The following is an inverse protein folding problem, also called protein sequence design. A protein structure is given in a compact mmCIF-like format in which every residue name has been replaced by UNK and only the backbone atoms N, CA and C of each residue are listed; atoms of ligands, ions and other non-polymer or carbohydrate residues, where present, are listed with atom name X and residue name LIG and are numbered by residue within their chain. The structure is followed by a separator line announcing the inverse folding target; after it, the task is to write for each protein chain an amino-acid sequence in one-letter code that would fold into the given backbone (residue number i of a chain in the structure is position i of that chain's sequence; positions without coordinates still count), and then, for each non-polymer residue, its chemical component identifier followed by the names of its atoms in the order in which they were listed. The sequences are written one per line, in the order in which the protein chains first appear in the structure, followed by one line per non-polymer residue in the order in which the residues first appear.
data_IF_103024094653
#
_entry.id   IF_103024094653
#
_cell.length_a   1.000
_cell.length_b   1.000
_cell.length_c   1.000
_cell.angle_alpha   90.00
_cell.angle_beta   90.00
_cell.angle_gamma   90.00
#
_symmetry.space_group_name_H-M   'P 1'
#
loop_
_entity.id
_entity.type
_entity.pdbx_description
1 polymer ?
#
# COMPACT_ATOMS: atom_id res chain seq x y z
N UNK A 1 12.97 17.29 -19.32
CA UNK A 1 12.30 17.15 -20.54
C UNK A 1 10.72 17.05 -20.28
N UNK A 2 10.01 17.81 -20.33
CA UNK A 2 8.81 17.49 -19.90
C UNK A 2 6.98 16.23 -20.48
N UNK A 3 7.37 15.48 -20.32
CA UNK A 3 6.25 14.71 -20.52
C UNK A 3 5.02 14.03 -19.54
N UNK A 4 4.05 14.79 -20.14
CA UNK A 4 2.66 13.94 -19.68
C UNK A 4 2.31 13.29 -18.61
N UNK A 5 2.22 13.86 -17.36
CA UNK A 5 1.09 13.34 -16.51
C UNK A 5 -0.05 13.26 -16.73
N UNK A 6 -1.24 12.60 -17.56
CA UNK A 6 -2.22 12.58 -17.05
C UNK A 6 -2.94 12.51 -16.15
N UNK A 7 -3.76 13.75 -15.61
CA UNK A 7 -4.54 14.00 -14.62
C UNK A 7 -5.90 13.15 -14.81
N UNK A 8 -6.18 11.92 -14.84
CA UNK A 8 -7.10 11.08 -14.52
C UNK A 8 -6.77 11.05 -12.70
N UNK A 9 -8.06 11.75 -12.46
CA UNK A 9 -8.79 11.29 -11.12
C UNK A 9 -8.87 9.45 -11.24
N UNK A 10 -7.85 8.86 -10.63
CA UNK A 10 -7.60 7.11 -10.51
C UNK A 10 -8.84 6.90 -9.42
N UNK A 11 -9.85 6.34 -9.96
CA UNK A 11 -11.14 5.62 -9.61
C UNK A 11 -9.81 4.62 -8.76
N UNK A 12 -10.81 4.30 -7.47
CA UNK A 12 -10.27 3.04 -6.69
C UNK A 12 -9.98 1.85 -8.19
N UNK A 13 -9.46 1.42 -7.49
CA UNK A 13 -8.33 -0.10 -8.21
C UNK A 13 -9.75 -0.73 -8.73
N UNK A 14 -9.38 -1.33 -9.99
CA UNK A 14 -10.26 -2.21 -10.42
C UNK A 14 -9.97 -3.42 -9.70
N UNK A 15 -8.91 -3.80 -9.46
CA UNK A 15 -8.24 -5.01 -8.37
C UNK A 15 -9.07 -5.00 -7.43
N UNK A 16 -9.57 -4.29 -6.47
CA UNK A 16 -10.46 -3.91 -5.35
C UNK A 16 -11.34 -3.64 -5.22
N UNK A 17 -12.12 -3.02 -5.84
CA UNK A 17 -13.64 -3.12 -7.06
C UNK A 17 -13.85 -4.71 -6.84
N UNK A 18 -13.07 -5.43 -8.26
CA UNK A 18 -13.40 -6.65 -8.64
C UNK A 18 -13.39 -7.48 -7.09
N UNK A 19 -12.39 -7.25 -6.18
CA UNK A 19 -12.10 -8.27 -5.06
C UNK A 19 -13.31 -8.15 -3.99
N UNK A 20 -14.31 -6.76 -4.09
CA UNK A 20 -15.57 -7.14 -3.30
C UNK A 20 -16.75 -7.39 -4.06
N UNK A 21 -16.84 -7.23 -5.48
CA UNK A 21 -17.99 -8.14 -5.79
C UNK A 21 -17.65 -9.38 -5.77
N UNK A 22 -17.04 -10.14 -6.37
CA UNK A 22 -16.55 -11.64 -5.88
C UNK A 22 -17.26 -12.11 -4.89
N UNK A 23 -16.60 -11.21 -3.54
CA UNK A 23 -17.11 -11.81 -1.93
C UNK A 23 -18.71 -11.87 -1.79
N UNK A 24 -18.78 -10.24 -2.52
CA UNK A 24 -20.63 -10.15 -2.31
C UNK A 24 -21.11 -11.07 -3.50
N UNK A 25 -21.10 -11.47 -4.57
CA UNK A 25 -21.46 -12.53 -5.34
C UNK A 25 -21.64 -13.79 -4.60
N UNK A 26 -20.46 -14.53 -4.09
CA UNK A 26 -20.74 -15.58 -3.53
C UNK A 26 -21.20 -15.95 -2.51
N UNK A 27 -21.45 -14.77 -1.57
CA UNK A 27 -21.90 -14.64 -0.31
C UNK A 27 -24.03 -14.89 -0.43
N UNK A 28 -24.33 -14.27 -1.44
CA UNK A 28 -25.26 -13.78 -1.86
C UNK A 28 -25.72 -15.48 -2.72
N UNK A 29 -25.41 -15.54 -3.32
CA UNK A 29 -25.01 -17.13 -3.80
C UNK A 29 -25.03 -18.18 -2.16
N UNK A 30 -24.56 -18.02 -1.95
CA UNK A 30 -24.58 -19.18 -0.67
C UNK A 30 -25.82 -18.78 -0.08
N UNK A 31 -26.49 -17.55 0.80
CA UNK A 31 -27.40 -17.46 1.23
C UNK A 31 -28.71 -18.00 0.18
N UNK A 32 -28.62 -17.76 -1.18
CA UNK A 32 -29.94 -17.74 -1.72
C UNK A 32 -29.89 -19.61 -1.39
N UNK A 33 -28.81 -20.08 -2.46
CA UNK A 33 -28.69 -21.41 -2.19
C UNK A 33 -29.01 -22.46 -1.12
N UNK A 34 -28.54 -21.82 0.12
CA UNK A 34 -29.04 -22.55 1.26
C UNK A 34 -30.50 -22.31 1.62
N UNK A 35 -30.71 -20.87 1.20
CA UNK A 35 -32.90 -21.06 1.65
C UNK A 35 -33.45 -21.30 1.03
N UNK A 36 -32.73 -21.92 -0.57
CA UNK A 36 -33.62 -22.97 -1.59
C UNK A 36 -34.03 -21.25 -2.10
N UNK A 37 -34.34 -20.22 -1.92
CA UNK A 37 -34.85 -18.94 -2.98
C UNK A 37 -34.73 -19.09 -4.60
N UNK A 38 -35.73 -18.98 -5.09
CA UNK A 38 -36.08 -18.22 -6.17
C UNK A 38 -35.25 -17.26 -6.37
N UNK A 39 -34.89 -16.79 -7.51
CA UNK A 39 -34.56 -15.42 -8.01
C UNK A 39 -35.69 -14.59 -8.03
N UNK A 40 -37.10 -14.94 -8.63
CA UNK A 40 -38.20 -14.26 -8.87
C UNK A 40 -38.76 -14.12 -7.43
N UNK A 41 -38.67 -15.11 -6.61
CA UNK A 41 -39.30 -14.71 -4.69
C UNK A 41 -38.60 -13.82 -4.26
N UNK A 42 -37.34 -12.95 -4.90
CA UNK A 42 -36.50 -12.33 -4.04
C UNK A 42 -36.51 -10.41 -4.85
N UNK A 43 -36.61 -11.00 -6.10
CA UNK A 43 -36.88 -9.31 -6.87
C UNK A 43 -38.26 -9.57 -7.53
N UNK A 44 -39.29 -10.49 -7.84
CA UNK A 44 -40.14 -10.47 -8.94
C UNK A 44 -39.88 -9.70 -10.33
N UNK A 45 -40.30 -7.86 -9.79
CA UNK A 45 -40.08 -7.16 -10.87
C UNK A 45 -38.83 -7.25 -11.39
N UNK A 46 -37.76 -7.58 -11.13
CA UNK A 46 -36.26 -7.70 -12.30
C UNK A 46 -35.80 -8.92 -11.25
N UNK A 47 -36.01 -10.74 -11.62
CA UNK A 47 -34.83 -11.25 -11.20
C UNK A 47 -34.03 -11.68 -11.42
N UNK A 48 -33.80 -10.87 -13.08
CA UNK A 48 -32.50 -10.90 -13.52
C UNK A 48 -31.31 -10.04 -12.85
N UNK A 49 -31.86 -8.99 -12.32
CA UNK A 49 -30.51 -8.59 -11.50
C UNK A 49 -29.87 -9.24 -10.54
N UNK A 50 -30.80 -9.81 -9.71
CA UNK A 50 -30.76 -10.95 -8.69
C UNK A 50 -29.64 -12.20 -9.40
N UNK A 51 -30.28 -12.50 -10.74
CA UNK A 51 -29.50 -14.13 -11.21
C UNK A 51 -27.74 -13.13 -11.93
N UNK A 52 -27.87 -11.52 -12.27
CA UNK A 52 -26.46 -11.26 -12.53
C UNK A 52 -25.61 -10.76 -11.57
N UNK A 53 -26.05 -10.68 -10.12
CA UNK A 53 -25.47 -10.08 -8.93
C UNK A 53 -24.69 -11.56 -8.56
N UNK A 54 -24.79 -13.23 -8.41
CA UNK A 54 -24.84 -14.16 -8.84
C UNK A 54 -23.99 -14.61 -9.35
N UNK A 55 -24.40 -14.30 -10.12
CA UNK A 55 -22.86 -14.30 -11.47
C UNK A 55 -22.05 -13.69 -11.93
N UNK A 56 -22.05 -12.65 -10.64
CA UNK A 56 -20.34 -11.61 -10.50
C UNK A 56 -20.82 -10.59 -12.14
N UNK A 57 -21.57 -11.01 -12.95
CA UNK A 57 -21.90 -9.43 -14.12
C UNK A 57 -21.93 -8.70 -14.06
N UNK A 58 -20.84 -7.87 -13.70
CA UNK A 58 -20.87 -6.29 -13.82
C UNK A 58 -20.86 -5.98 -15.53
N UNK A 59 -21.77 -4.73 -15.64
CA UNK A 59 -22.12 -4.23 -17.06
C UNK A 59 -21.83 -2.94 -17.14
N UNK A 60 -21.69 -2.12 -18.39
CA UNK A 60 -21.31 -0.15 -18.12
C UNK A 60 -22.58 0.34 -17.06
N UNK A 61 -23.90 -0.35 -17.23
CA UNK A 61 -24.93 0.23 -17.02
C UNK A 61 -25.01 -0.40 -15.45
N UNK A 62 -24.27 -1.13 -14.49
CA UNK A 62 -24.28 -1.59 -13.29
C UNK A 62 -22.61 -1.53 -12.92
N UNK A 63 -22.48 -0.86 -12.95
CA UNK A 63 -20.70 -1.44 -12.37
C UNK A 63 -20.10 -1.57 -11.11
N UNK A 64 -20.87 -1.39 -10.45
CA UNK A 64 -21.06 -1.83 -8.90
C UNK A 64 -21.26 -3.10 -8.49
N UNK A 65 -22.04 -3.91 -9.30
CA UNK A 65 -22.63 -4.61 -9.15
C UNK A 65 -24.00 -4.96 -7.95
N UNK A 66 -23.90 -4.41 -6.97
CA UNK A 66 -25.15 -4.19 -6.26
C UNK A 66 -25.81 -2.74 -5.98
N UNK A 67 -26.98 -2.58 -6.30
CA UNK A 67 -27.66 -1.62 -5.97
C UNK A 67 -28.32 -1.46 -4.90
N UNK A 68 -28.39 -0.70 -3.84
CA UNK A 68 -29.45 -0.31 -2.19
C UNK A 68 -30.51 -1.21 -2.61
N UNK A 69 -31.41 -0.70 -3.77
CA UNK A 69 -32.56 -1.51 -3.81
C UNK A 69 -32.40 -3.00 -4.42
N UNK A 70 -31.92 -3.75 -4.73
CA UNK A 70 -31.14 -5.09 -4.58
C UNK A 70 -31.06 -5.70 -3.44
N UNK A 71 -29.88 -4.66 -2.29
CA UNK A 71 -29.72 -5.23 -1.17
C UNK A 71 -30.73 -5.14 -0.28
N UNK A 72 -31.72 -4.24 -0.24
CA UNK A 72 -33.02 -4.22 0.21
C UNK A 72 -34.32 -5.31 0.15
N UNK A 73 -34.16 -5.56 -1.41
CA UNK A 73 -34.84 -6.57 -1.44
C UNK A 73 -34.72 -7.81 -0.90
N UNK A 74 -33.25 -8.09 -1.19
CA UNK A 74 -32.69 -9.46 -0.47
C UNK A 74 -33.06 -9.47 1.07
N UNK A 75 -32.50 -8.21 1.62
CA UNK A 75 -32.80 -7.87 2.99
C UNK A 75 -34.59 -8.74 3.42
N UNK A 76 -35.74 -7.75 2.92
CA UNK A 76 -36.77 -8.04 2.89
C UNK A 76 -37.15 -9.32 2.74
N UNK A 77 -36.85 -10.31 1.28
CA UNK A 77 -37.13 -11.65 1.15
C UNK A 77 -36.58 -12.68 2.76
N UNK A 78 -35.23 -11.97 3.39
CA UNK A 78 -34.77 -12.58 3.90
C UNK A 78 -35.00 -12.38 5.67
N UNK A 79 -35.33 -11.63 5.79
CA UNK A 79 -35.44 -11.07 7.62
C UNK A 79 -36.72 -10.82 7.54
N UNK A 80 -37.82 -9.98 6.82
CA UNK A 80 -38.81 -9.38 6.70
C UNK A 80 -38.83 -8.24 6.50
N UNK A 81 -39.71 -7.27 6.42
CA UNK A 81 -39.89 -5.44 6.24
C UNK A 81 -40.23 -4.95 7.36
N UNK A 82 -40.60 -5.36 8.35
CA UNK A 82 -40.49 -4.86 9.83
C UNK A 82 -39.45 -4.72 10.49
N UNK A 83 -38.30 -4.67 9.65
CA UNK A 83 -37.12 -3.95 10.74
C UNK A 83 -37.06 -2.59 11.12
N UNK A 84 -36.67 -3.12 12.65
CA UNK A 84 -35.75 -2.15 13.06
C UNK A 84 -34.79 -0.78 12.05
N UNK A 85 -34.99 0.42 12.24
CA UNK A 85 -33.45 1.08 11.22
C UNK A 85 -32.14 0.49 11.64
N UNK A 86 -31.90 -0.06 12.86
CA UNK A 86 -30.74 -0.38 12.77
C UNK A 86 -30.38 -1.99 12.89
N UNK A 87 -32.12 -2.79 12.59
CA UNK A 87 -31.65 -4.14 12.31
C UNK A 87 -31.23 -3.89 10.72
N UNK A 88 -32.41 -3.76 9.72
CA UNK A 88 -31.70 -3.14 8.67
C UNK A 88 -30.60 -2.68 8.02
N UNK A 89 -30.29 -1.91 8.84
CA UNK A 89 -28.87 -1.12 8.18
C UNK A 89 -27.69 -2.65 8.62
N UNK A 90 -27.27 -3.36 9.67
CA UNK A 90 -27.06 -4.16 9.85
C UNK A 90 -26.90 -5.69 9.12
N UNK A 91 -28.46 -5.91 9.03
CA UNK A 91 -28.36 -7.05 7.35
C UNK A 91 -27.79 -6.45 6.21
N UNK A 92 -28.11 -5.08 5.66
CA UNK A 92 -27.76 -4.67 4.46
C UNK A 92 -26.25 -4.61 4.86
N UNK A 93 -25.37 -4.41 5.32
CA UNK A 93 -24.39 -4.20 5.70
C UNK A 93 -23.88 -6.11 5.42
N UNK A 94 -24.20 -6.94 5.70
CA UNK A 94 -24.15 -8.18 6.27
C UNK A 94 -24.34 -8.92 4.45
N UNK A 95 -24.94 -8.44 3.60
CA UNK A 95 -25.49 -8.87 2.58
C UNK A 95 -24.56 -8.33 2.16
N UNK A 96 -24.05 -6.83 1.94
CA UNK A 96 -23.13 -6.06 1.20
C UNK A 96 -21.63 -6.75 1.07
N UNK A 97 -20.83 -6.36 2.39
CA UNK A 97 -19.82 -6.29 2.85
C UNK A 97 -19.55 -7.70 3.68
N UNK A 98 -20.23 -8.37 4.29
CA UNK A 98 -19.99 -9.90 5.07
C UNK A 98 -20.84 -9.64 6.51
N UNK A 99 -20.42 -10.43 7.58
CA UNK A 99 -20.53 -10.64 9.12
C UNK A 99 -18.94 -10.14 9.42
N UNK A 100 -19.04 -10.05 10.57
CA UNK A 100 -18.12 -10.05 11.15
C UNK A 100 -16.80 -10.71 10.95
N UNK A 101 -17.06 -12.33 11.15
CA UNK A 101 -16.42 -13.13 11.00
C UNK A 101 -15.82 -13.07 9.50
N UNK A 102 -16.76 -13.20 8.03
CA UNK A 102 -16.44 -13.30 7.44
C UNK A 102 -15.43 -11.82 6.52
N UNK A 103 -15.80 -10.79 7.11
CA UNK A 103 -14.83 -9.48 7.13
C UNK A 103 -13.37 -9.97 7.70
N UNK A 104 -13.58 -10.02 8.79
CA UNK A 104 -12.20 -10.68 9.11
C UNK A 104 -11.18 -11.63 8.78
N UNK A 105 -11.70 -12.76 7.84
CA UNK A 105 -11.29 -13.66 7.29
C UNK A 105 -10.31 -13.12 6.01
N UNK A 106 -11.18 -12.03 5.59
CA UNK A 106 -10.58 -11.40 4.26
C UNK A 106 -9.67 -10.10 4.80
N UNK A 107 -9.96 -9.62 5.55
CA UNK A 107 -9.03 -8.63 5.77
C UNK A 107 -7.11 -8.34 5.39
N UNK A 108 -6.78 -9.44 5.70
CA UNK A 108 -5.28 -9.84 5.02
C UNK A 108 -5.30 -9.57 3.78
N UNK A 109 -5.94 -10.41 2.89
CA UNK A 109 -6.20 -10.44 1.36
C UNK A 109 -6.22 -8.60 0.97
N UNK A 110 -7.64 -8.20 1.63
CA UNK A 110 -7.76 -6.89 1.31
C UNK A 110 -6.76 -6.16 1.45
N UNK A 111 -5.46 -5.63 2.65
CA UNK A 111 -4.85 -5.43 3.05
C UNK A 111 -3.51 -4.69 1.93
N UNK A 112 -3.15 -6.52 1.47
CA UNK A 112 -2.25 -6.54 0.26
C UNK A 112 -2.72 -5.87 -0.86
N UNK A 113 -4.10 -5.79 -1.08
CA UNK A 113 -4.72 -5.47 -2.39
C UNK A 113 -4.43 -4.41 -2.41
N UNK A 114 -4.98 -3.33 -1.12
CA UNK A 114 -4.33 -1.93 -0.86
C UNK A 114 -3.30 -1.76 -0.98
N UNK A 115 -2.41 -2.00 -0.80
CA UNK A 115 -1.03 -1.66 -0.76
C UNK A 115 -0.72 -1.79 -2.18
N UNK A 116 -0.93 -2.38 -2.91
CA UNK A 116 -0.32 -3.38 -4.44
C UNK A 116 -0.63 -2.23 -5.09
N UNK A 117 -1.81 -1.23 -4.79
CA UNK A 117 -2.64 -0.43 -5.85
C UNK A 117 -2.72 1.29 -5.31
N UNK A 118 -2.17 1.18 -4.31
CA UNK A 118 -1.84 2.83 -4.15
C UNK A 118 -1.01 3.64 -5.12
N UNK A 119 -1.81 4.67 -5.14
CA UNK A 119 -0.90 6.09 -5.54
C UNK A 119 0.13 6.39 -5.69
N UNK A 120 1.15 7.28 -6.19
CA UNK A 120 2.56 7.54 -5.40
C UNK A 120 2.23 8.50 -4.81
N UNK A 121 1.51 9.27 -4.61
CA UNK A 121 1.21 9.83 -3.28
C UNK A 121 0.93 8.87 -2.39
N UNK A 122 -0.14 8.20 -1.92
CA UNK A 122 -0.81 7.48 -1.20
C UNK A 122 0.75 6.46 -0.23
N UNK A 123 1.41 5.99 -2.01
CA UNK A 123 2.92 5.50 -1.45
C UNK A 123 4.09 5.85 -0.34
N UNK A 124 4.18 7.20 -1.07
CA UNK A 124 4.85 8.06 0.04
C UNK A 124 4.53 8.06 1.46
N UNK A 125 3.31 7.95 1.94
CA UNK A 125 2.81 7.93 3.31
C UNK A 125 3.06 6.24 3.91
N UNK A 126 2.82 5.32 3.16
CA UNK A 126 3.10 4.07 3.50
C UNK A 126 4.57 3.97 3.49
N UNK A 127 5.45 3.87 3.03
CA UNK A 127 6.61 4.10 2.65
C UNK A 127 7.27 4.76 4.09
N UNK A 128 6.60 6.60 4.26
CA UNK A 128 7.09 6.85 5.45
C UNK A 128 7.18 5.63 7.25
N UNK A 129 6.29 4.99 7.21
CA UNK A 129 5.91 3.86 8.05
C UNK A 129 7.02 3.04 7.78
N UNK A 130 7.15 2.35 7.04
CA UNK A 130 8.05 1.38 6.22
C UNK A 130 9.89 2.10 6.72
N UNK A 131 9.77 3.03 6.91
CA UNK A 131 11.06 3.46 7.07
C UNK A 131 11.68 3.35 8.61
N UNK A 132 10.68 2.41 9.79
CA UNK A 132 11.16 2.43 11.09
C UNK A 132 11.79 1.15 10.74
N UNK A 133 11.05 -0.11 9.66
CA UNK A 133 12.23 -1.30 9.44
C UNK A 133 13.58 -0.96 9.22
N UNK A 134 14.55 -1.59 10.08
CA UNK A 134 15.90 -1.28 9.42
C UNK A 134 16.55 -1.58 8.49
N UNK A 135 16.19 -3.04 8.10
CA UNK A 135 16.78 -2.98 6.65
C UNK A 135 16.00 -2.76 5.30
N UNK A 136 14.78 -2.49 5.83
CA UNK A 136 13.82 -1.67 4.88
C UNK A 136 14.75 0.09 4.50
N UNK A 137 14.85 0.72 5.64
CA UNK A 137 15.11 1.86 5.67
C UNK A 137 17.38 2.00 5.24
N UNK A 138 17.84 0.66 5.75
CA UNK A 138 19.46 0.95 5.21
C UNK A 138 19.24 0.28 3.83
N UNK A 139 18.65 -0.26 2.92
CA UNK A 139 18.16 -0.12 1.66
C UNK A 139 17.52 1.06 0.80
N UNK A 140 16.81 2.01 1.01
CA UNK A 140 16.74 3.23 1.04
C UNK A 140 18.09 4.12 0.94
N UNK A 141 18.44 4.30 2.25
CA UNK A 141 19.79 4.93 2.53
C UNK A 141 20.82 4.77 1.27
N UNK A 142 21.11 3.18 1.13
CA UNK A 142 21.73 2.86 0.43
C UNK A 142 21.62 3.39 -1.46
N UNK A 143 20.61 2.65 -1.58
CA UNK A 143 19.95 3.39 -2.81
C UNK A 143 19.89 4.61 -3.21
N UNK A 144 19.64 5.62 -2.27
CA UNK A 144 19.76 6.72 -2.59
C UNK A 144 21.47 7.80 -2.31
N UNK A 145 22.35 6.81 -2.25
CA UNK A 145 23.75 7.11 -2.03
C UNK A 145 24.11 6.30 -3.33
N UNK A 146 23.87 5.55 -4.06
CA UNK A 146 24.29 4.89 -5.02
C UNK A 146 22.94 5.81 -6.59
N UNK A 147 23.11 6.47 -6.08
CA UNK A 147 22.35 7.66 -7.53
C UNK A 147 23.66 7.21 -8.77
N UNK A 148 23.07 7.91 -9.83
CA UNK A 148 24.10 7.78 -10.73
C UNK A 148 24.99 8.55 -10.67
N UNK A 149 25.30 9.15 -9.62
CA UNK A 149 26.67 10.27 -9.86
C UNK A 149 27.88 9.35 -8.94
N UNK A 150 27.53 8.67 -8.11
CA UNK A 150 28.23 7.81 -7.07
C UNK A 150 28.46 6.57 -7.53
N UNK A 151 27.47 5.84 -8.49
CA UNK A 151 28.07 4.52 -8.77
C UNK A 151 28.64 4.71 -9.94
N UNK A 152 28.66 5.57 -10.62
CA UNK A 152 29.97 5.68 -12.00
C UNK A 152 31.39 5.61 -10.97
N UNK A 153 31.53 6.43 -10.09
CA UNK A 153 32.49 6.53 -9.38
C UNK A 153 32.95 5.84 -9.19
N UNK A 154 32.02 4.83 -8.69
CA UNK A 154 32.54 3.58 -7.74
C UNK A 154 32.10 2.33 -8.28
N UNK A 155 32.66 2.36 -10.03
CA UNK A 155 32.52 0.93 -10.94
C UNK A 155 31.12 0.16 -10.81
N UNK A 156 30.00 0.63 -9.97
CA UNK A 156 28.79 -0.17 -9.60
C UNK A 156 27.72 0.08 -10.57
N UNK A 157 27.54 -1.64 -11.26
CA UNK A 157 26.77 -1.29 -12.46
C UNK A 157 25.18 -1.10 -11.78
N UNK A 158 24.91 0.14 -11.98
CA UNK A 158 23.31 0.92 -11.84
C UNK A 158 22.24 -0.03 -11.88
N UNK A 159 22.10 -0.61 -13.38
CA UNK A 159 21.31 -1.36 -13.70
C UNK A 159 21.20 -2.79 -13.14
N UNK A 160 21.84 -3.32 -12.91
CA UNK A 160 22.26 -4.26 -12.21
C UNK A 160 21.69 -3.97 -10.78
N UNK A 161 21.93 -3.16 -9.80
CA UNK A 161 21.23 -2.72 -8.68
C UNK A 161 19.69 -2.59 -8.86
N UNK A 162 19.31 -1.96 -9.99
CA UNK A 162 17.70 -1.75 -10.22
C UNK A 162 17.44 -3.31 -10.28
N UNK A 163 18.05 -3.95 -11.09
CA UNK A 163 17.11 -4.92 -11.01
C UNK A 163 17.40 -6.44 -10.17
N UNK A 164 18.46 -5.94 -9.06
CA UNK A 164 18.79 -7.13 -7.92
C UNK A 164 18.21 -6.56 -6.45
N UNK A 165 18.23 -5.05 -6.35
CA UNK A 165 17.48 -4.48 -4.76
C UNK A 165 16.02 -3.69 -4.77
N UNK A 166 15.87 -4.34 -3.53
CA UNK A 166 14.56 -3.48 -3.38
C UNK A 166 13.23 -4.30 -3.78
N UNK A 167 12.69 -6.31 -3.71
CA UNK A 167 12.30 -6.68 -3.62
C UNK A 167 12.27 -6.93 -2.07
N UNK A 168 12.76 -8.13 -1.27
CA UNK A 168 12.68 -8.46 0.29
C UNK A 168 12.88 -7.75 1.25
N UNK A 169 13.77 -6.22 1.37
CA UNK A 169 13.27 -5.80 2.44
C UNK A 169 12.41 -5.35 2.69
N UNK A 170 11.72 -4.61 1.64
CA UNK A 170 10.65 -3.96 1.34
C UNK A 170 9.49 -5.13 1.46
N UNK A 171 9.38 -6.07 1.22
CA UNK A 171 8.54 -7.40 1.37
C UNK A 171 8.31 -7.64 2.95
N UNK A 172 9.48 -7.53 3.15
CA UNK A 172 9.35 -8.30 4.64
C UNK A 172 8.62 -7.17 5.57
N UNK A 173 9.36 -5.84 5.41
CA UNK A 173 8.21 -4.73 5.96
C UNK A 173 7.41 -4.39 6.02
N UNK A 174 7.28 -4.45 4.54
CA UNK A 174 5.37 -4.71 4.31
C UNK A 174 4.72 -5.78 4.92
N UNK A 175 5.39 -7.07 5.24
CA UNK A 175 4.03 -8.13 5.92
C UNK A 175 3.91 -7.38 7.13
N UNK A 176 5.27 -7.27 8.06
CA UNK A 176 5.45 -6.80 9.27
C UNK A 176 4.68 -5.74 9.81
N UNK A 177 4.76 -4.58 8.64
CA UNK A 177 3.48 -3.76 9.21
C UNK A 177 2.37 -4.45 9.20
N UNK A 178 1.57 -4.69 8.11
CA UNK A 178 0.29 -5.41 7.59
C UNK A 178 0.19 -6.20 8.93
N UNK A 179 0.71 -7.41 9.54
CA UNK A 179 0.54 -7.93 10.79
C UNK A 179 0.21 -7.13 12.14
N UNK A 180 1.10 -6.11 11.69
CA UNK A 180 1.46 -5.20 13.55
C UNK A 180 0.03 -4.40 13.48
N UNK A 181 -0.64 -3.99 11.85
CA UNK A 181 -1.98 -3.01 12.22
C UNK A 181 -3.33 -3.60 11.57
N UNK A 182 -2.86 -5.50 11.71
CA UNK A 182 -4.11 -5.88 11.13
C UNK A 182 -5.11 -5.70 11.88
N UNK A 183 -5.07 -5.76 13.44
CA UNK A 183 -6.47 -5.56 14.21
C UNK A 183 -7.06 -4.52 14.52
N UNK A 184 -5.62 -3.52 14.43
CA UNK A 184 -6.62 -2.22 14.57
C UNK A 184 -6.93 -1.71 13.35
N UNK A 185 -6.40 -2.47 12.03
CA UNK A 185 -7.32 -1.56 10.46
C UNK A 185 -9.01 -2.57 10.80
N UNK A 186 -8.48 -3.74 11.23
CA UNK A 186 -10.14 -5.00 11.59
C UNK A 186 -11.22 -3.69 11.86
N UNK A 187 -11.01 -3.43 13.40
CA UNK A 187 -11.22 -2.66 14.01
C UNK A 187 -12.29 -1.58 13.53
N UNK A 188 -11.22 -0.84 12.87
CA UNK A 188 -11.77 0.62 12.12
C UNK A 188 -12.24 0.32 10.88
N UNK A 189 -12.07 -0.45 10.26
CA UNK A 189 -12.82 -1.07 9.32
C UNK A 189 -14.65 -1.65 9.32
N UNK A 190 -14.40 -2.62 10.48
CA UNK A 190 -16.03 -2.95 11.23
C UNK A 190 -16.52 -1.43 11.61
N UNK A 191 -15.98 -1.05 12.44
CA UNK A 191 -16.20 0.62 12.78
C UNK A 191 -16.63 1.92 11.65
N UNK A 192 -16.12 1.34 10.74
CA UNK A 192 -16.48 2.29 9.29
C UNK A 192 -17.68 1.49 8.65
N UNK A 193 -17.64 0.10 8.20
CA UNK A 193 -19.45 -0.49 8.07
C UNK A 193 -19.97 -0.23 8.54
N UNK A 194 -20.26 0.30 9.78
CA UNK A 194 -21.26 0.16 10.87
C UNK A 194 -21.79 1.92 11.04
N UNK A 195 -21.48 2.63 10.59
CA UNK A 195 -20.97 3.99 10.50
C UNK A 195 -22.06 4.08 9.23
N UNK A 196 -22.42 5.82 9.65
CA UNK A 196 -23.41 6.27 8.78
C UNK A 196 -22.66 7.72 8.60
N UNK A 197 -23.06 7.86 6.76
CA UNK A 197 -22.74 9.41 6.76
C UNK A 197 -23.96 10.46 5.96
N UNK A 198 -23.83 10.82 6.76
CA UNK A 198 -24.58 12.70 6.32
C UNK A 198 -24.35 12.61 4.87
N UNK A 199 -25.31 12.19 4.13
CA UNK A 199 -25.34 12.65 2.38
C UNK A 199 -26.50 13.95 2.15
N UNK A 200 -25.77 14.73 1.59
CA UNK A 200 -27.38 15.78 1.09
C UNK A 200 -28.03 15.32 -0.11
N UNK A 201 -28.86 15.16 -0.03
CA UNK A 201 -30.24 14.66 -0.64
C UNK A 201 -30.67 15.89 -1.21
N UNK A 202 -31.76 15.81 -2.58
CA UNK A 202 -32.68 17.11 -2.74
C UNK A 202 -33.68 16.25 -2.23
N UNK A 203 -34.55 16.50 -1.32
CA UNK A 203 -36.18 16.01 -0.72
C UNK A 203 -37.35 17.03 -1.16
N UNK A 204 -37.83 16.50 -2.65
CA UNK A 204 -38.85 17.44 -2.79
C UNK A 204 -38.19 19.01 -3.51
N UNK A 205 -36.57 19.02 -4.00
CA UNK A 205 -36.36 20.37 -4.61
C UNK A 205 -35.33 21.20 -3.20
N UNK A 206 -35.58 20.49 -2.00
CA UNK A 206 -34.88 21.40 -0.99
C UNK A 206 -33.48 20.32 -0.60
N UNK A 207 -32.90 21.04 -0.22
CA UNK A 207 -31.63 20.25 0.34
C UNK A 207 -31.68 19.85 1.74
N UNK A 208 -31.26 18.74 2.13
CA UNK A 208 -31.33 18.29 3.44
C UNK A 208 -30.68 17.15 3.06
N UNK A 209 -30.17 17.03 4.86
CA UNK A 209 -28.95 15.47 5.07
C UNK A 209 -29.51 14.65 5.67
N UNK A 210 -29.52 13.41 4.79
CA UNK A 210 -29.76 12.07 5.61
C UNK A 210 -28.83 11.42 5.40
N UNK A 211 -29.01 10.60 6.91
CA UNK A 211 -28.01 9.82 7.22
C UNK A 211 -28.46 8.54 6.56
N UNK A 212 -27.16 8.40 5.64
CA UNK A 212 -26.98 7.14 5.08
C UNK A 212 -26.05 6.32 5.52
N UNK A 213 -26.42 4.62 5.60
CA UNK A 213 -25.11 3.75 5.81
C UNK A 213 -24.05 3.81 5.20
N UNK A 214 -23.20 3.15 4.85
CA UNK A 214 -21.92 2.92 4.14
C UNK A 214 -22.52 1.94 3.01
N UNK A 215 -23.13 2.40 1.93
CA UNK A 215 -23.47 1.77 0.66
C UNK A 215 -22.34 1.47 0.03
N UNK A 216 -22.42 0.17 -0.53
CA UNK A 216 -21.77 -0.87 -1.36
C UNK A 216 -21.36 0.52 -2.86
N UNK A 217 -22.57 0.88 -3.38
CA UNK A 217 -21.81 1.89 -4.92
C UNK A 217 -21.30 3.21 -4.08
N UNK A 218 -21.29 3.77 -2.96
CA UNK A 218 -20.76 4.56 -2.16
C UNK A 218 -19.33 4.67 -2.27
N UNK A 219 -18.77 3.48 -1.99
CA UNK A 219 -17.65 3.43 -1.54
C UNK A 219 -16.41 2.98 -3.33
N UNK A 220 -17.27 2.68 -4.05
CA UNK A 220 -16.08 2.51 -5.16
C UNK A 220 -15.88 3.79 -6.14
N UNK A 221 -16.43 4.62 -5.83
CA UNK A 221 -16.25 6.29 -6.28
C UNK A 221 -15.36 6.75 -5.00
N UNK A 222 -14.93 6.56 -4.19
CA UNK A 222 -14.05 7.27 -3.19
C UNK A 222 -13.24 6.47 -2.86
N UNK A 223 -11.71 6.92 -2.61
CA UNK A 223 -10.37 6.39 -1.87
C UNK A 223 -10.74 6.21 -0.40
N UNK A 224 -12.27 6.10 0.18
CA UNK A 224 -12.81 5.94 1.52
C UNK A 224 -11.76 4.64 2.46
N UNK A 225 -11.78 4.00 1.64
CA UNK A 225 -11.54 2.32 2.41
C UNK A 225 -9.46 2.35 2.39
N UNK A 226 -9.16 3.27 1.38
CA UNK A 226 -7.83 3.39 0.88
C UNK A 226 -7.12 4.43 1.83
N UNK A 227 -8.05 5.26 2.56
CA UNK A 227 -8.25 6.57 3.37
C UNK A 227 -7.60 6.10 4.51
N UNK A 228 -9.12 4.98 5.06
CA UNK A 228 -9.32 4.36 6.49
C UNK A 228 -7.59 3.55 6.20
N UNK A 229 -7.53 3.07 5.42
CA UNK A 229 -6.20 2.43 5.73
C UNK A 229 -4.91 3.12 6.16
N UNK A 230 -4.98 4.14 5.00
CA UNK A 230 -3.66 4.98 5.54
C UNK A 230 -3.33 5.99 6.61
N UNK A 231 -4.96 6.24 7.24
CA UNK A 231 -4.95 6.46 8.73
C UNK A 231 -4.72 5.49 9.69
N UNK A 232 -4.60 4.57 9.62
CA UNK A 232 -4.40 3.32 10.85
C UNK A 232 -2.95 3.48 10.36
N UNK A 233 -2.21 3.54 8.86
CA UNK A 233 -0.60 3.20 8.76
C UNK A 233 -0.43 4.55 9.44
N UNK A 234 -0.90 5.84 9.50
CA UNK A 234 -0.09 6.93 10.13
C UNK A 234 -0.11 6.87 11.40
N UNK A 235 -1.42 6.54 12.06
CA UNK A 235 -1.48 6.03 13.47
C UNK A 235 -0.27 4.98 14.09
N UNK A 236 -0.11 4.43 13.41
CA UNK A 236 1.59 3.31 13.73
C UNK A 236 2.53 3.91 13.19
N UNK A 237 2.55 5.22 12.53
CA UNK A 237 4.34 5.81 12.50
C UNK A 237 4.50 6.55 14.15
N UNK A 238 5.85 5.87 14.13
CA UNK A 238 6.80 6.37 14.73
C UNK A 238 7.28 7.36 14.65
N UNK A 239 7.75 8.36 15.90
CA UNK A 239 8.00 9.70 15.70
C UNK A 239 9.91 9.19 15.05
N UNK A 240 9.96 10.22 15.04
CA UNK A 240 11.48 10.16 13.98
C UNK A 240 13.04 9.77 14.92
N UNK A 241 12.75 10.25 16.19
CA UNK A 241 13.52 10.34 17.50
C UNK A 241 13.26 8.76 18.25
N UNK A 242 12.35 8.36 18.11
CA UNK A 242 11.89 6.52 18.12
C UNK A 242 11.98 5.53 17.50
N UNK A 243 12.14 6.01 16.21
CA UNK A 243 12.65 4.88 14.82
C UNK A 243 14.11 4.95 14.71
N UNK A 244 13.88 3.53 14.55
CA UNK A 244 15.02 3.06 14.99
C UNK A 244 15.64 2.79 13.29
N UNK A 245 14.91 2.05 12.57
CA UNK A 245 15.14 2.68 11.02
C UNK A 245 15.74 3.65 10.40
N UNK A 246 15.01 5.13 10.77
CA UNK A 246 15.06 6.33 10.61
C UNK A 246 16.33 6.37 10.68
N UNK A 247 17.11 6.27 12.76
CA UNK A 247 18.21 6.53 12.86
C UNK A 247 19.27 5.73 11.93
N UNK A 248 19.33 4.29 11.51
CA UNK A 248 20.07 3.82 10.70
C UNK A 248 20.25 4.30 9.50
N UNK A 249 19.15 4.93 8.64
CA UNK A 249 19.46 5.57 7.50
C UNK A 249 19.62 6.75 7.57
N UNK A 250 19.88 7.50 9.06
CA UNK A 250 20.04 8.79 9.15
C UNK A 250 21.55 8.64 9.63
N UNK A 251 22.39 7.45 9.72
CA UNK A 251 23.74 7.10 10.08
C UNK A 251 24.79 6.40 8.59
N UNK A 252 23.97 6.05 8.22
CA UNK A 252 24.06 5.20 6.87
C UNK A 252 24.44 7.01 5.23
N UNK A 253 23.63 7.90 5.75
CA UNK A 253 23.42 8.85 4.83
C UNK A 253 24.31 9.84 5.50
N UNK A 254 24.43 10.41 6.77
CA UNK A 254 25.84 11.07 7.27
C UNK A 254 26.93 10.23 6.64
N UNK A 255 27.56 9.22 7.11
CA UNK A 255 28.56 8.72 6.52
C UNK A 255 29.06 8.44 5.45
N UNK A 256 28.11 8.37 4.46
CA UNK A 256 28.59 8.51 2.60
C UNK A 256 28.25 10.02 2.59
N UNK A 257 27.80 11.26 3.09
CA UNK A 257 27.93 12.55 2.82
C UNK A 257 29.51 13.22 3.18
N UNK A 258 29.88 12.05 4.16
CA UNK A 258 31.60 12.58 4.18
C UNK A 258 32.29 12.32 3.17
N UNK A 259 32.05 11.17 2.73
CA UNK A 259 32.68 10.38 1.56
C UNK A 259 32.37 11.49 0.50
N UNK A 260 31.05 11.56 -0.30
CA UNK A 260 31.02 12.69 -1.32
C UNK A 260 31.86 13.84 -0.98
N UNK A 261 31.97 14.64 -0.34
CA UNK A 261 32.73 15.41 0.84
C UNK A 261 34.12 15.67 0.18
N UNK A 262 34.64 14.61 0.94
CA UNK A 262 35.79 13.57 0.54
C UNK A 262 36.36 13.63 -0.99
N UNK A 263 35.44 13.26 -1.94
CA UNK A 263 35.78 12.96 -3.17
C UNK A 263 35.73 14.31 -3.82
N UNK A 264 34.77 14.96 -4.25
CA UNK A 264 34.61 16.47 -4.31
C UNK A 264 35.85 16.96 -4.34
N UNK A 265 36.63 17.50 -2.74
CA UNK A 265 37.66 18.26 -2.77
C UNK A 265 38.79 17.31 -3.32
N UNK A 266 38.60 16.23 -3.21
CA UNK A 266 40.27 15.31 -4.24
C UNK A 266 40.27 15.77 -5.20
N UNK A 267 38.51 15.63 -6.07
CA UNK A 267 38.44 16.00 -7.83
C UNK A 267 38.67 17.38 -8.00
N UNK A 268 38.64 18.49 -7.30
CA UNK A 268 38.70 19.82 -7.31
C UNK A 268 39.83 20.06 -7.41
N UNK A 269 41.04 18.83 -6.22
CA UNK A 269 42.29 19.47 -6.40
C UNK A 269 42.99 18.88 -6.95
N UNK A 270 42.92 17.76 -7.55
CA UNK A 270 43.71 17.09 -9.03
C UNK A 270 43.16 17.86 -10.20
N UNK A 271 41.89 18.50 -10.45
CA UNK A 271 42.25 18.90 -11.89
C UNK A 271 42.37 20.47 -11.31
N UNK A 272 42.33 21.26 -10.55
CA UNK A 272 42.99 22.87 -9.97
C UNK A 272 44.34 23.05 -9.69
N UNK A 273 44.94 21.94 -9.08
CA UNK A 273 45.80 22.27 -7.71
C UNK A 273 46.74 21.74 -8.08
N UNK A 274 46.56 20.71 -8.47
CA UNK A 274 47.61 19.59 -8.81
C UNK A 274 48.81 19.86 -9.62
N UNK A 275 48.33 21.17 -10.95
CA UNK A 275 50.01 21.23 -11.89
C UNK A 275 50.55 22.47 -11.00
N UNK A 276 50.39 22.64 -9.70
CA UNK A 276 50.82 24.25 -9.08
C UNK A 276 51.82 24.04 -7.70
N UNK A 277 51.93 22.55 -7.23
CA UNK A 277 52.79 22.44 -5.71
C UNK A 277 53.14 20.68 -5.64
N UNK A 278 54.41 20.90 -5.37
CA UNK A 278 55.12 19.72 -4.52
C UNK A 278 54.65 20.06 -3.01
N UNK A 279 53.90 19.47 -2.45
CA UNK A 279 54.21 19.74 -0.64
C UNK A 279 53.56 18.32 0.03
N UNK A 280 54.48 17.92 0.65
CA UNK A 280 54.79 17.22 1.36
C UNK A 280 53.66 16.82 2.69
N UNK A 281 53.36 17.73 3.09
CA UNK A 281 52.06 17.75 4.01
C UNK A 281 50.67 17.33 3.14
N UNK A 282 50.65 17.97 2.28
CA UNK A 282 49.34 17.65 1.68
C UNK A 282 49.67 16.07 0.95
N UNK A 283 50.78 15.76 0.38
CA UNK A 283 50.55 14.38 -0.13
C UNK A 283 50.42 13.57 0.92
N UNK A 284 50.83 13.73 2.50
CA UNK A 284 50.42 13.11 3.36
C UNK A 284 48.62 13.31 3.49
N UNK A 285 47.97 13.98 3.62
CA UNK A 285 47.13 14.66 3.61
C UNK A 285 45.63 13.94 2.52
N UNK A 286 46.21 14.03 1.36
CA UNK A 286 45.95 13.03 -0.03
C UNK A 286 45.94 11.48 0.19
N UNK A 287 46.95 11.11 1.18
CA UNK A 287 47.23 9.73 1.19
C UNK A 287 45.87 9.64 2.23
N UNK A 288 45.81 10.41 3.35
CA UNK A 288 45.36 10.16 4.09
C UNK A 288 43.27 9.85 3.28
N UNK A 289 43.02 10.90 2.98
CA UNK A 289 41.69 10.96 2.16
C UNK A 289 42.02 9.79 0.95
N UNK A 290 42.41 9.25 0.66
CA UNK A 290 42.59 8.31 -0.42
C UNK A 290 42.23 6.93 0.72
N UNK A 291 42.48 6.75 1.79
CA UNK A 291 41.90 5.73 2.78
C UNK A 291 41.28 5.82 3.53
N UNK A 292 40.65 6.75 3.59
CA UNK A 292 38.73 6.63 3.75
C UNK A 292 38.18 7.28 2.94
N UNK A 293 38.43 7.46 1.47
CA UNK A 293 37.65 7.06 0.33
C UNK A 293 37.78 5.66 -0.15
N UNK A 294 38.70 4.94 0.00
CA UNK A 294 38.53 3.32 -0.06
C UNK A 294 38.00 2.47 0.76
N UNK A 295 38.03 3.27 2.45
CA UNK A 295 37.73 2.84 3.54
C UNK A 295 35.81 2.63 2.86
N UNK A 296 35.61 4.08 2.58
CA UNK A 296 33.76 3.79 2.03
C UNK A 296 33.52 3.53 0.78
N UNK A 297 34.64 3.11 0.15
CA UNK A 297 33.94 2.08 -1.03
C UNK A 297 33.90 0.53 -1.24
N UNK A 298 35.14 0.22 -0.07
CA UNK A 298 35.05 -1.30 1.01
C UNK A 298 33.81 -1.34 1.70
N UNK A 299 33.55 -0.07 2.30
CA UNK A 299 31.97 -0.48 3.28
C UNK A 299 30.86 -0.47 2.08
N UNK A 300 30.44 0.58 1.75
CA UNK A 300 29.92 0.34 0.05
C UNK A 300 29.66 -0.92 -0.75
N UNK A 301 30.79 -1.47 -0.90
CA UNK A 301 30.86 -2.56 -1.78
C UNK A 301 30.44 -4.13 -0.71
N UNK A 302 30.81 -3.73 0.67
CA UNK A 302 30.57 -4.76 1.48
C UNK A 302 29.20 -4.71 2.09
N UNK A 303 27.97 -3.53 2.06
CA UNK A 303 26.98 -3.22 1.63
C UNK A 303 26.00 -4.10 0.68
N UNK A 304 26.58 -3.88 -0.52
CA UNK A 304 26.00 -4.65 -1.85
C UNK A 304 26.33 -5.74 -1.88
N UNK A 305 27.54 -6.66 -1.00
CA UNK A 305 27.35 -7.99 -1.05
C UNK A 305 26.61 -9.06 -0.43
N UNK A 306 26.65 -8.30 1.05
CA UNK A 306 25.42 -8.52 1.74
C UNK A 306 24.43 -8.55 1.43
N UNK A 307 23.57 -7.41 0.96
CA UNK A 307 22.33 -7.61 -0.09
C UNK A 307 21.95 -8.81 -0.90
N UNK A 308 22.76 -9.05 -1.55
CA UNK A 308 23.31 -9.72 -2.59
C UNK A 308 22.85 -11.54 -2.00
N UNK A 309 24.09 -11.43 -1.13
CA UNK A 309 24.19 -12.88 -0.55
C UNK A 309 22.44 -13.60 0.10
N UNK A 310 21.67 -12.14 0.74
CA UNK A 310 20.52 -12.47 1.48
C UNK A 310 19.37 -13.00 0.96
N UNK A 311 19.42 -11.89 -0.81
CA UNK A 311 18.23 -12.21 -1.26
C UNK A 311 18.76 -13.59 -2.35
N UNK A 312 19.74 -14.06 -2.60
CA UNK A 312 19.98 -14.97 -3.06
C UNK A 312 19.32 -16.99 -1.81
N UNK A 313 19.84 -16.29 -0.95
CA UNK A 313 19.46 -17.16 0.25
C UNK A 313 17.82 -16.85 -0.16
N UNK A 314 17.43 -16.45 0.57
CA UNK A 314 15.67 -15.47 0.42
C UNK A 314 14.85 -16.58 -0.54
N UNK A 315 15.40 -16.36 -1.90
CA UNK A 315 15.40 -16.70 -3.05
C UNK A 315 15.12 -17.98 -3.44
N UNK A 316 16.30 -18.67 -2.17
CA UNK A 316 16.40 -20.09 -2.42
C UNK A 316 15.24 -20.56 -1.44
N UNK A 317 15.11 -20.22 -0.44
CA UNK A 317 13.85 -20.71 0.19
C UNK A 317 12.66 -20.75 -0.14
N UNK A 318 11.95 -19.61 -0.55
CA UNK A 318 10.82 -19.44 -1.75
C UNK A 318 11.29 -21.05 -2.08
N UNK A 319 12.06 -21.14 -3.25
CA UNK A 319 11.53 -22.37 -4.10
C UNK A 319 11.59 -23.21 -3.55
N UNK A 320 11.90 -23.45 -2.31
CA UNK A 320 11.60 -24.74 -1.51
C UNK A 320 10.35 -24.80 -0.47
N UNK A 321 9.73 -23.85 -0.79
CA UNK A 321 8.36 -23.71 -0.13
C UNK A 321 8.55 -23.87 1.36
N UNK A 322 9.60 -23.30 2.32
CA UNK A 322 10.15 -22.90 3.37
C UNK A 322 9.31 -21.45 3.66
N UNK A 323 9.18 -20.20 3.34
CA UNK A 323 8.81 -19.35 3.33
C UNK A 323 7.94 -18.74 2.24
#
# INVERSE_FOLDING_TARGET
MRKYINRGIKKMNEDLQSFFCVKASERIEKIITSRKLSFFEIYPENSNIISWIVAGRRTKRNPYLLTDTAVQRINETLNGQELSNKENRYHCRVISWGDNDEVENYIPEMMRLIVKNLTAEQQLIFDETLMDDIYFAETIAYKEILNEHNADFLDIDIEQLYTEDIPISRNLAESELLETIEEDFKKAFIEFLDSSKYVRTKVNGIDDYVDKGITFKNQFGCDDIVNLFLKVVKEHKLPIEESIGYRVYSIVKKDVSKLDSIIEQKLLYETVYAPYREDKILETELEFQHGIIKAGQDYIKSLYDSHKIRNEAWNKLREENEI
#
